data_IF_926133490817
#
_entry.id   IF_926133490817
#
_cell.length_a   1.000
_cell.length_b   1.000
_cell.length_c   1.000
_cell.angle_alpha   90.00
_cell.angle_beta   90.00
_cell.angle_gamma   90.00
#
_symmetry.space_group_name_H-M   'P 1'
#
loop_
_entity.id
_entity.type
_entity.pdbx_description
1 polymer ?
#
# COMPACT_ATOMS: atom_id res chain seq x y z
N UNK A 1 5.61 14.08 5.17
CA UNK A 1 4.76 13.99 6.04
C UNK A 1 3.43 13.40 6.28
N UNK A 2 2.36 13.60 7.27
CA UNK A 2 1.22 12.77 7.07
C UNK A 2 0.31 13.31 5.73
N UNK A 3 0.30 14.85 5.72
CA UNK A 3 -0.57 14.90 4.19
C UNK A 3 -0.05 14.30 2.89
N UNK A 4 1.30 14.07 2.89
CA UNK A 4 1.80 13.23 1.51
C UNK A 4 1.29 12.23 2.13
N UNK A 5 1.79 11.20 2.99
CA UNK A 5 0.69 10.03 3.36
C UNK A 5 -0.46 9.80 3.35
N UNK A 6 -1.73 11.09 3.19
CA UNK A 6 -2.94 10.86 2.70
C UNK A 6 -3.00 11.25 1.54
N UNK A 7 -2.31 11.61 0.53
CA UNK A 7 -2.83 11.70 -0.60
C UNK A 7 -2.03 10.88 -1.19
N UNK A 8 -1.02 9.96 -0.85
CA UNK A 8 -0.47 8.60 -1.56
C UNK A 8 -1.77 7.82 -1.38
N UNK A 9 -2.46 7.47 -0.80
CA UNK A 9 -4.11 6.65 -0.52
C UNK A 9 -5.25 7.56 -1.11
N UNK A 10 -5.34 8.36 -1.21
CA UNK A 10 -6.65 9.50 -1.72
C UNK A 10 -6.49 9.63 -3.08
N UNK A 11 -5.26 9.84 -3.54
CA UNK A 11 -4.92 10.01 -5.16
C UNK A 11 -5.27 8.83 -6.03
N UNK A 12 -5.38 8.08 -5.29
CA UNK A 12 -5.79 6.37 -5.96
C UNK A 12 -7.10 5.83 -5.85
N UNK A 13 -7.81 6.66 -5.15
CA UNK A 13 -9.36 6.64 -4.96
C UNK A 13 -10.07 7.24 -6.63
N UNK A 14 -10.28 6.33 -7.23
CA UNK A 14 -11.10 6.32 -8.58
C UNK A 14 -12.18 7.42 -8.69
N UNK A 15 -11.91 8.24 -9.57
CA UNK A 15 -12.39 8.98 -10.15
C UNK A 15 -13.13 9.85 -8.67
N UNK A 16 -12.16 10.07 -7.81
CA UNK A 16 -12.09 10.39 -6.62
C UNK A 16 -11.77 12.84 -6.93
N UNK A 17 -12.08 13.59 -6.38
CA UNK A 17 -11.57 14.53 -5.95
C UNK A 17 -10.63 14.79 -5.04
N UNK A 18 -9.27 15.18 -4.81
CA UNK A 18 -8.86 15.54 -2.94
C UNK A 18 -8.55 16.66 -2.79
N UNK A 19 -9.46 17.72 -1.70
CA UNK A 19 -9.03 18.90 -1.32
C UNK A 19 -7.93 18.82 0.23
N UNK A 20 -6.74 19.56 -0.56
CA UNK A 20 -5.85 19.75 0.48
C UNK A 20 -6.26 21.14 1.30
N UNK A 21 -6.97 21.28 2.39
CA UNK A 21 -7.60 22.50 3.22
C UNK A 21 -6.18 23.23 4.10
N UNK A 22 -5.79 24.17 3.76
CA UNK A 22 -4.77 24.66 4.31
C UNK A 22 -4.20 26.28 2.94
N UNK A 23 -3.36 26.47 3.25
CA UNK A 23 -2.49 27.86 2.04
C UNK A 23 -1.95 26.74 1.21
N UNK A 24 -2.03 27.12 -0.13
CA UNK A 24 -1.34 26.91 -1.62
C UNK A 24 -0.24 26.22 -1.59
N UNK A 25 0.71 26.56 -0.67
CA UNK A 25 1.72 26.24 -0.62
C UNK A 25 2.25 24.39 -0.49
N UNK A 26 1.14 24.11 1.14
CA UNK A 26 1.30 22.77 1.46
C UNK A 26 0.34 22.05 0.05
N UNK A 27 -0.38 22.52 -0.46
CA UNK A 27 -0.94 21.85 -1.88
C UNK A 27 0.19 21.57 -2.86
N UNK A 28 0.73 22.56 -3.24
CA UNK A 28 2.00 22.51 -4.19
C UNK A 28 2.97 21.82 -3.97
N UNK A 29 3.71 21.74 -3.02
CA UNK A 29 4.97 21.28 -2.46
C UNK A 29 4.48 19.36 -2.69
N UNK A 30 3.73 19.07 -2.02
CA UNK A 30 3.05 17.55 -1.83
C UNK A 30 2.78 17.34 -3.11
N UNK A 31 1.93 18.45 -4.05
CA UNK A 31 1.31 17.60 -5.29
C UNK A 31 2.10 17.73 -6.82
N UNK A 32 3.43 18.50 -6.24
CA UNK A 32 5.04 18.78 -6.96
C UNK A 32 5.52 16.97 -6.95
N UNK A 33 5.40 16.56 -5.72
CA UNK A 33 6.57 15.16 -5.50
C UNK A 33 5.40 14.34 -5.46
N UNK A 34 4.07 13.97 -5.64
CA UNK A 34 2.99 13.14 -6.17
C UNK A 34 3.07 13.02 -7.29
N UNK A 35 3.29 14.09 -7.93
CA UNK A 35 3.08 14.08 -9.37
C UNK A 35 4.92 13.80 -10.29
N UNK A 36 6.12 13.91 -9.66
CA UNK A 36 7.23 13.33 -9.74
C UNK A 36 6.91 12.01 -9.65
N UNK A 37 6.78 11.75 -8.31
CA UNK A 37 6.83 9.87 -7.90
C UNK A 37 5.98 9.19 -8.89
N UNK A 38 4.56 9.33 -9.51
CA UNK A 38 3.97 9.35 -10.06
C UNK A 38 4.81 8.60 -11.37
N UNK A 39 5.46 9.36 -12.52
CA UNK A 39 6.08 9.86 -13.47
C UNK A 39 7.69 9.11 -13.32
N UNK A 40 7.78 8.31 -12.13
CA UNK A 40 8.92 7.86 -11.76
C UNK A 40 8.38 6.31 -12.15
N UNK A 41 6.89 5.82 -11.80
CA UNK A 41 6.80 4.81 -11.48
C UNK A 41 5.59 4.61 -13.23
N UNK A 42 5.91 5.16 -14.21
CA UNK A 42 5.37 5.39 -15.25
C UNK A 42 3.72 5.49 -15.15
N UNK A 43 3.61 6.17 -14.40
CA UNK A 43 1.87 6.57 -13.89
C UNK A 43 1.93 8.31 -14.80
N UNK A 44 0.97 8.47 -15.58
CA UNK A 44 0.94 9.58 -16.10
C UNK A 44 -0.25 9.99 -16.32
N UNK A 45 -1.38 9.66 -15.12
CA UNK A 45 -2.65 10.02 -14.62
C UNK A 45 -2.44 11.15 -13.66
N UNK A 46 -2.93 12.45 -14.23
CA UNK A 46 -2.52 13.03 -12.98
C UNK A 46 -3.82 13.53 -11.69
N UNK A 47 -3.78 13.00 -10.86
CA UNK A 47 -5.06 12.93 -9.61
C UNK A 47 -5.15 14.37 -9.64
N UNK A 48 -6.98 14.44 -9.16
CA UNK A 48 -7.17 15.82 -9.00
C UNK A 48 -7.16 16.45 -7.58
N UNK A 49 -5.81 17.06 -7.93
CA UNK A 49 -5.98 17.83 -6.32
C UNK A 49 -6.12 19.24 -6.19
N UNK A 50 -7.38 19.17 -5.13
CA UNK A 50 -6.77 20.96 -5.20
C UNK A 50 -6.63 21.49 -3.94
N UNK A 51 -6.82 23.04 -3.87
CA UNK A 51 -6.14 23.74 -2.43
C UNK A 51 -7.90 24.64 -2.27
N UNK A 52 -7.84 24.86 -0.69
CA UNK A 52 -8.75 25.61 -0.14
C UNK A 52 -8.17 26.95 -0.11
N UNK A 53 -6.87 27.35 -0.47
CA UNK A 53 -6.14 28.37 -1.42
C UNK A 53 -6.00 29.40 0.33
N UNK A 54 -6.02 28.82 1.49
CA UNK A 54 -6.35 29.94 2.84
C UNK A 54 -5.22 30.96 3.02
N UNK A 55 -5.71 32.34 2.79
CA UNK A 55 -4.73 33.07 3.25
C UNK A 55 -4.50 33.60 4.29
N UNK A 56 -4.14 35.27 4.71
CA UNK A 56 -3.79 35.78 6.15
C UNK A 56 -5.11 36.17 6.78
N UNK A 57 -6.24 36.10 5.87
CA UNK A 57 -7.33 36.53 6.46
C UNK A 57 -8.44 34.93 7.23
N UNK A 58 -8.10 33.48 6.20
CA UNK A 58 -8.79 32.76 6.98
C UNK A 58 -7.82 32.32 7.95
N UNK A 59 -6.30 32.36 8.02
CA UNK A 59 -5.75 31.86 9.29
C UNK A 59 -6.15 32.59 10.30
N UNK A 60 -6.64 33.75 10.48
CA UNK A 60 -6.89 35.01 11.67
C UNK A 60 -8.39 34.77 12.03
N UNK A 61 -9.63 34.22 10.83
CA UNK A 61 -10.96 34.60 11.27
C UNK A 61 -11.55 32.97 10.84
N UNK A 62 -10.70 31.91 10.56
CA UNK A 62 -11.26 30.41 9.99
C UNK A 62 -11.20 30.20 8.95
N UNK A 63 -10.82 29.25 8.21
CA UNK A 63 -10.58 28.59 6.90
C UNK A 63 -12.00 27.55 6.20
N UNK A 64 -13.10 27.53 7.20
CA UNK A 64 -14.45 26.66 6.78
C UNK A 64 -15.18 27.05 5.88
N UNK A 65 -15.33 28.27 5.58
CA UNK A 65 -16.08 28.67 4.42
C UNK A 65 -15.39 28.42 3.24
N UNK A 66 -13.49 29.15 3.45
CA UNK A 66 -12.96 28.69 1.73
C UNK A 66 -13.08 26.90 1.75
N UNK A 67 -13.43 26.15 2.60
CA UNK A 67 -13.48 24.86 2.53
C UNK A 67 -14.69 24.60 2.13
N UNK A 68 -15.65 24.82 2.80
CA UNK A 68 -16.84 25.31 1.86
C UNK A 68 -17.19 25.30 0.48
N UNK A 69 -16.59 26.58 0.25
CA UNK A 69 -16.66 26.60 -1.66
C UNK A 69 -15.83 25.80 -2.28
N UNK A 70 -14.41 25.69 -2.06
CA UNK A 70 -13.73 24.33 -2.19
C UNK A 70 -14.29 23.00 -2.29
N UNK A 71 -14.97 22.92 -1.62
CA UNK A 71 -16.26 21.65 -2.02
C UNK A 71 -17.22 21.91 -2.97
N UNK A 72 -17.87 22.86 -2.70
CA UNK A 72 -18.88 23.24 -3.63
C UNK A 72 -18.12 22.72 -4.83
N UNK A 73 -16.97 23.71 -5.09
CA UNK A 73 -16.35 23.53 -6.57
C UNK A 73 -15.72 22.22 -6.56
N UNK A 74 -15.55 21.34 -6.08
CA UNK A 74 -15.20 20.12 -6.33
C UNK A 74 -16.52 19.13 -7.16
N UNK A 75 -17.70 19.18 -6.00
CA UNK A 75 -18.75 18.88 -6.06
C UNK A 75 -19.67 19.32 -7.66
N UNK A 76 -19.04 20.64 -8.20
CA UNK A 76 -19.61 20.71 -9.43
C UNK A 76 -19.46 19.68 -10.41
N UNK A 77 -17.88 18.84 -10.55
CA UNK A 77 -18.09 18.13 -11.39
C UNK A 77 -18.24 16.84 -11.34
N UNK A 78 -19.14 16.27 -10.30
CA UNK A 78 -20.12 15.13 -9.83
C UNK A 78 -18.93 14.17 -9.76
N UNK A 79 -17.60 13.86 -9.12
CA UNK A 79 -16.83 13.15 -8.73
C UNK A 79 -17.59 11.73 -8.09
N UNK A 80 -17.00 10.83 -7.63
CA UNK A 80 -17.21 9.76 -7.43
C UNK A 80 -17.06 9.89 -5.65
N UNK A 81 -16.12 10.80 -5.53
CA UNK A 81 -15.99 11.40 -3.74
C UNK A 81 -15.49 12.34 -3.85
N UNK A 82 -15.43 13.40 -2.91
CA UNK A 82 -14.60 14.43 -2.58
C UNK A 82 -13.62 13.86 -0.93
N UNK A 83 -12.30 13.67 -1.06
CA UNK A 83 -11.44 13.73 0.27
C UNK A 83 -11.30 15.31 0.59
N UNK A 84 -11.25 15.59 1.50
CA UNK A 84 -11.09 15.96 2.54
C UNK A 84 -9.75 15.98 3.20
N UNK A 85 -8.41 16.87 2.77
CA UNK A 85 -7.15 16.63 3.83
C UNK A 85 -6.82 17.92 4.95
N UNK A 86 -6.83 17.60 5.76
CA UNK A 86 -6.87 19.02 6.64
C UNK A 86 -5.09 19.24 7.16
N UNK A 87 -4.66 20.09 6.98
CA UNK A 87 -2.85 20.35 7.15
C UNK A 87 -2.77 21.10 8.56
N UNK A 88 -1.72 20.91 8.88
CA UNK A 88 -0.92 21.42 9.95
C UNK A 88 -1.87 22.92 10.21
N UNK A 89 -1.85 23.86 9.37
CA UNK A 89 -2.12 25.06 9.78
C UNK A 89 -4.01 24.86 10.16
N UNK A 90 -4.86 24.53 9.22
CA UNK A 90 -6.44 24.28 9.74
C UNK A 90 -6.79 23.81 11.25
N UNK A 91 -5.31 22.95 11.73
CA UNK A 91 -6.17 22.23 12.77
C UNK A 91 -5.42 23.12 13.82
N UNK A 92 -4.17 23.97 13.40
CA UNK A 92 -3.83 24.59 14.56
C UNK A 92 -4.83 25.87 15.09
N UNK A 93 -5.47 26.40 13.99
CA UNK A 93 -6.17 27.48 13.94
C UNK A 93 -7.84 27.03 14.60
N UNK A 94 -7.99 25.69 14.76
CA UNK A 94 -9.12 24.97 15.35
C UNK A 94 -10.68 25.08 14.15
N UNK A 95 -10.30 24.72 12.94
CA UNK A 95 -11.33 24.63 12.08
C UNK A 95 -11.92 23.47 11.87
N UNK A 96 -13.40 23.40 12.51
CA UNK A 96 -14.14 22.30 12.19
C UNK A 96 -14.54 21.09 10.67
N UNK A 97 -13.10 20.94 10.05
CA UNK A 97 -13.21 20.46 9.32
C UNK A 97 -14.26 19.32 9.02
N UNK A 98 -14.64 18.68 9.68
CA UNK A 98 -15.22 17.72 9.97
C UNK A 98 -16.75 17.84 10.00
N UNK A 99 -16.96 18.72 10.79
CA UNK A 99 -18.59 19.24 10.29
C UNK A 99 -18.34 20.03 8.89
N UNK A 100 -18.02 20.66 8.42
CA UNK A 100 -18.04 21.01 6.85
C UNK A 100 -18.43 19.75 6.19
N UNK A 101 -17.19 19.01 6.48
CA UNK A 101 -17.97 17.89 5.22
C UNK A 101 -19.20 16.92 5.77
N UNK A 102 -19.54 17.14 6.25
CA UNK A 102 -20.78 16.55 7.12
C UNK A 102 -21.90 17.66 6.56
N UNK A 103 -22.16 18.72 5.70
CA UNK A 103 -22.98 19.37 5.61
C UNK A 103 -24.09 18.84 4.46
N UNK A 104 -24.27 17.81 4.03
CA UNK A 104 -24.71 17.27 2.79
C UNK A 104 -24.90 17.26 1.97
N UNK A 105 -23.64 17.26 1.06
CA UNK A 105 -23.18 17.51 -0.02
C UNK A 105 -23.81 16.68 -0.64
N UNK A 106 -23.84 16.87 -2.48
CA UNK A 106 -24.49 15.94 -3.22
C UNK A 106 -23.28 14.89 -3.82
N UNK A 107 -22.49 15.01 -3.57
CA UNK A 107 -21.50 13.50 -3.73
C UNK A 107 -21.06 13.57 -2.33
N UNK A 108 -20.44 11.90 -2.05
CA UNK A 108 -19.43 11.72 -0.58
C UNK A 108 -18.46 12.47 0.00
N UNK A 109 -18.33 13.30 0.57
CA UNK A 109 -17.35 14.06 1.23
C UNK A 109 -16.59 13.40 2.59
N UNK A 110 -15.19 12.84 2.22
CA UNK A 110 -14.66 12.39 3.53
C UNK A 110 -13.66 13.01 3.72
N UNK A 111 -13.79 13.31 5.15
CA UNK A 111 -12.61 13.87 5.92
C UNK A 111 -11.62 13.14 6.52
N UNK A 112 -10.40 13.57 6.22
CA UNK A 112 -8.85 12.68 6.60
C UNK A 112 -7.81 13.78 7.47
N UNK A 113 -7.98 13.24 8.44
CA UNK A 113 -7.61 14.21 9.43
C UNK A 113 -5.92 13.98 9.26
N UNK A 114 -4.92 15.28 8.93
CA UNK A 114 -3.78 14.28 8.57
C UNK A 114 -2.70 15.50 8.91
N UNK A 115 -2.89 16.19 10.42
CA UNK A 115 -1.73 17.48 10.76
C UNK A 115 -0.55 16.38 11.11
N UNK A 116 0.60 17.17 10.91
CA UNK A 116 1.56 16.55 11.00
C UNK A 116 2.87 17.16 12.16
N UNK A 117 2.09 18.07 12.99
CA UNK A 117 2.03 19.09 13.86
C UNK A 117 2.46 18.54 15.03
N UNK A 118 1.71 17.75 15.57
CA UNK A 118 1.91 16.78 16.82
C UNK A 118 2.89 15.30 16.92
N UNK A 119 3.93 15.31 15.66
CA UNK A 119 4.56 14.31 15.32
C UNK A 119 3.66 13.43 14.31
N UNK A 120 3.16 13.92 13.48
CA UNK A 120 2.55 12.92 12.59
C UNK A 120 3.77 12.78 11.35
N UNK A 121 3.56 11.14 10.99
CA UNK A 121 4.45 10.39 9.52
C UNK A 121 3.89 10.48 8.80
N UNK A 122 4.76 10.05 7.55
CA UNK A 122 4.10 9.76 6.34
C UNK A 122 3.09 8.64 6.82
N UNK A 123 3.34 7.70 7.58
CA UNK A 123 2.20 6.61 8.05
C UNK A 123 1.11 7.00 8.78
N UNK A 124 1.59 7.45 9.68
CA UNK A 124 -0.22 8.23 10.34
C UNK A 124 -0.95 8.47 9.19
N UNK A 125 -0.68 9.79 8.57
CA UNK A 125 -1.21 9.88 7.61
C UNK A 125 -2.09 9.28 6.15
N UNK A 126 -1.04 7.91 6.10
CA UNK A 126 -1.68 6.94 5.43
C UNK A 126 -2.34 5.95 6.18
N UNK A 127 -2.40 5.68 7.15
CA UNK A 127 -3.28 5.13 8.30
C UNK A 127 -4.27 5.51 8.40
N UNK A 128 -4.62 7.29 8.44
CA UNK A 128 -5.65 7.92 8.01
C UNK A 128 -6.84 8.24 7.34
N UNK A 129 -5.98 8.15 6.33
CA UNK A 129 -6.41 7.83 4.78
C UNK A 129 -7.03 6.59 4.68
N UNK A 130 -6.67 5.24 4.75
CA UNK A 130 -7.41 3.80 5.01
C UNK A 130 -8.27 3.80 5.62
N UNK A 131 -8.68 4.41 7.03
CA UNK A 131 -9.49 4.72 7.99
C UNK A 131 -10.41 5.34 7.66
N UNK A 132 -10.09 6.54 6.74
CA UNK A 132 -11.22 7.64 6.73
C UNK A 132 -12.49 7.30 5.62
N UNK A 133 -11.40 6.08 4.59
CA UNK A 133 -11.99 5.96 2.97
C UNK A 133 -13.06 4.15 3.56
N UNK A 134 -12.53 3.81 4.91
CA UNK A 134 -13.07 2.57 5.62
C UNK A 134 -14.77 2.43 5.36
N UNK A 135 -14.81 3.93 6.11
CA UNK A 135 -16.63 4.59 5.86
C UNK A 135 -17.31 4.28 4.77
N UNK A 136 -16.78 3.79 3.45
CA UNK A 136 -17.29 3.14 2.64
C UNK A 136 -17.72 2.00 2.58
N UNK A 137 -17.14 1.11 3.59
CA UNK A 137 -17.17 -0.36 3.57
C UNK A 137 -18.79 -0.40 3.78
N UNK A 138 -19.68 -1.55 3.48
CA UNK A 138 -20.79 -1.90 4.13
C UNK A 138 -21.03 -2.85 4.58
N UNK A 139 -21.87 -3.39 5.10
CA UNK A 139 -21.46 -4.69 5.97
C UNK A 139 -22.52 -5.77 5.52
N UNK A 140 -22.14 -6.90 5.01
CA UNK A 140 -22.66 -7.95 4.22
C UNK A 140 -22.31 -9.01 5.22
N UNK A 141 -23.78 -10.22 4.92
CA UNK A 141 -24.26 -11.12 6.04
C UNK A 141 -23.35 -12.21 5.35
N UNK A 142 -23.04 -12.24 3.88
CA UNK A 142 -22.37 -13.44 3.18
C UNK A 142 -20.68 -13.04 3.39
N UNK A 143 -20.33 -14.02 2.96
CA UNK A 143 -18.89 -14.45 3.32
C UNK A 143 -18.47 -14.66 1.70
N UNK A 144 -18.93 -14.80 0.73
CA UNK A 144 -18.85 -15.48 -0.47
C UNK A 144 -18.20 -14.76 -1.69
N UNK A 145 -17.86 -13.70 -1.49
CA UNK A 145 -16.92 -12.75 -1.83
C UNK A 145 -15.52 -13.33 -1.97
N UNK A 146 -14.63 -12.80 -2.88
CA UNK A 146 -13.27 -13.16 -2.89
C UNK A 146 -12.06 -12.48 -1.71
N UNK A 147 -11.16 -12.64 -2.22
CA UNK A 147 -10.11 -11.62 -1.03
C UNK A 147 -9.80 -10.35 -1.01
N UNK A 148 -10.01 -9.61 0.21
CA UNK A 148 -9.39 -8.03 -0.59
C UNK A 148 -8.24 -7.89 0.06
N UNK A 149 -7.29 -7.05 -0.69
CA UNK A 149 -6.27 -6.55 -0.40
C UNK A 149 -6.09 -5.07 0.12
N UNK A 150 -6.00 -5.16 1.44
CA UNK A 150 -5.70 -3.94 2.15
C UNK A 150 -4.39 -3.09 2.29
N UNK A 151 -4.14 -1.72 2.23
CA UNK A 151 -3.32 -0.97 2.43
C UNK A 151 -1.75 -1.36 1.25
N UNK A 152 -2.10 -1.61 -0.08
CA UNK A 152 -0.92 -1.54 -1.20
C UNK A 152 -0.31 -0.05 -0.56
N UNK A 153 1.50 -0.10 -0.73
CA UNK A 153 1.45 0.71 -0.74
C UNK A 153 1.99 1.52 -2.08
N UNK A 154 0.88 2.65 -2.47
CA UNK A 154 0.76 3.16 -3.55
C UNK A 154 1.59 3.61 -4.81
N UNK A 155 3.00 4.15 -3.71
CA UNK A 155 3.92 4.93 -4.29
C UNK A 155 5.24 4.03 -4.27
N UNK A 156 4.97 2.60 -3.82
CA UNK A 156 5.74 1.82 -3.86
C UNK A 156 6.50 1.01 -5.37
N UNK A 157 7.46 0.90 -5.99
CA UNK A 157 7.61 0.18 -7.26
C UNK A 157 7.49 -1.10 -7.17
N UNK A 158 6.99 -1.57 -8.88
CA UNK A 158 5.96 -2.68 -8.30
C UNK A 158 5.03 -3.56 -7.72
N UNK A 159 4.50 -2.09 -7.20
CA UNK A 159 2.90 -2.81 -6.72
C UNK A 159 2.28 -3.59 -7.79
N UNK A 160 2.12 -3.49 -8.98
CA UNK A 160 1.33 -4.05 -10.10
C UNK A 160 2.25 -5.88 -10.26
N UNK A 161 3.35 -5.85 -9.95
CA UNK A 161 4.13 -7.67 -10.18
C UNK A 161 3.77 -7.96 -8.45
N UNK A 162 3.75 -7.23 -7.41
CA UNK A 162 3.96 -7.19 -6.08
C UNK A 162 1.82 -7.38 -6.17
N UNK A 163 1.02 -7.11 -6.64
CA UNK A 163 -0.56 -7.53 -6.84
C UNK A 163 -0.84 -8.93 -7.99
N UNK A 164 0.09 -9.04 -8.70
CA UNK A 164 -0.24 -9.95 -9.49
C UNK A 164 0.56 -10.97 -8.99
N UNK A 165 1.76 -11.41 -8.10
CA UNK A 165 2.00 -12.80 -7.44
C UNK A 165 0.95 -13.16 -6.38
N UNK A 166 0.73 -12.36 -5.54
CA UNK A 166 -0.50 -12.46 -4.28
C UNK A 166 -1.94 -12.91 -5.32
N UNK A 167 -1.59 -12.11 -6.47
CA UNK A 167 -3.23 -12.14 -6.96
C UNK A 167 -2.86 -14.24 -7.74
N UNK A 168 -1.46 -14.59 -8.15
CA UNK A 168 -1.68 -15.91 -8.67
C UNK A 168 -1.50 -16.65 -7.31
N UNK A 169 -0.78 -16.43 -6.29
CA UNK A 169 -1.10 -17.51 -4.66
C UNK A 169 -2.57 -17.81 -4.64
N UNK A 170 -2.98 -16.67 -4.62
CA UNK A 170 -4.65 -17.04 -4.47
C UNK A 170 -5.46 -17.71 -5.20
N UNK A 171 -5.11 -17.61 -6.44
CA UNK A 171 -5.46 -18.23 -7.21
C UNK A 171 -5.05 -19.94 -7.66
N UNK A 172 -4.19 -20.55 -6.79
CA UNK A 172 -3.90 -21.51 -6.44
C UNK A 172 -4.48 -22.13 -5.38
N UNK A 173 -5.23 -21.13 -4.81
CA UNK A 173 -6.83 -21.56 -3.83
C UNK A 173 -7.64 -22.03 -4.51
N UNK A 174 -7.74 -21.56 -5.62
CA UNK A 174 -9.44 -20.64 -6.19
C UNK A 174 -9.50 -19.73 -5.86
N UNK A 175 -9.09 -18.97 -5.15
CA UNK A 175 -9.89 -17.31 -4.05
C UNK A 175 -9.18 -16.61 -5.87
N UNK A 176 -9.99 -15.51 -5.69
CA UNK A 176 -10.00 -14.26 -6.78
C UNK A 176 -10.14 -13.01 -5.17
N UNK A 177 -8.87 -12.13 -6.25
CA UNK A 177 -9.14 -10.69 -5.60
C UNK A 177 -10.29 -10.32 -5.83
N UNK A 178 -11.50 -9.57 -4.36
CA UNK A 178 -12.50 -8.98 -4.47
C UNK A 178 -12.16 -7.48 -4.62
N UNK A 179 -11.57 -6.97 -3.58
CA UNK A 179 -11.03 -5.27 -3.76
C UNK A 179 -9.59 -5.26 -3.34
N UNK A 180 -9.08 -4.22 -4.35
CA UNK A 180 -7.72 -3.29 -4.03
C UNK A 180 -8.16 -2.47 -3.07
N UNK A 181 -7.83 -2.25 -1.52
CA UNK A 181 -8.44 -1.31 -0.89
C UNK A 181 -7.24 -0.20 -0.06
N UNK A 182 -6.57 0.77 -0.70
CA UNK A 182 -6.84 1.52 -1.89
C UNK A 182 -6.12 1.92 -3.03
N UNK A 183 -6.39 0.68 -4.33
CA UNK A 183 -5.57 1.50 -5.31
C UNK A 183 -6.58 1.21 -6.75
N UNK A 184 -6.76 2.39 -7.14
CA UNK A 184 -7.56 2.74 -8.81
C UNK A 184 -9.27 2.16 -8.54
N UNK A 185 -9.46 2.36 -7.33
CA UNK A 185 -10.94 1.59 -6.33
C UNK A 185 -12.05 2.27 -7.01
N UNK A 186 -13.31 2.24 -6.97
CA UNK A 186 -14.15 3.27 -7.02
C UNK A 186 -14.95 3.00 -5.63
N UNK A 187 -15.27 4.55 -4.43
CA UNK A 187 -16.29 4.04 -3.25
C UNK A 187 -17.37 3.46 -3.63
N UNK A 188 -18.13 2.96 -5.14
CA UNK A 188 -19.10 1.99 -4.77
C UNK A 188 -18.52 0.41 -5.02
N UNK A 189 -17.25 0.52 -4.96
CA UNK A 189 -16.80 -1.15 -5.14
C UNK A 189 -16.06 -1.64 -3.11
N UNK A 190 -15.60 -0.12 -3.09
CA UNK A 190 -15.34 -0.09 -1.38
C UNK A 190 -16.60 -1.06 -0.88
N UNK A 191 -17.92 -0.51 -1.07
CA UNK A 191 -19.06 -1.11 -0.40
C UNK A 191 -18.88 -2.62 -0.35
N UNK A 192 -18.19 -3.38 -1.14
CA UNK A 192 -18.55 -4.60 -1.44
C UNK A 192 -17.31 -5.39 -0.68
N UNK A 193 -16.94 -4.82 -0.07
CA UNK A 193 -15.09 -4.80 0.69
C UNK A 193 -15.94 -6.16 1.74
N UNK A 194 -17.22 -5.73 2.20
CA UNK A 194 -17.55 -6.26 3.59
C UNK A 194 -17.82 -8.06 2.95
N UNK A 195 -18.52 -8.03 1.89
CA UNK A 195 -18.70 -9.11 1.37
C UNK A 195 -17.59 -10.47 1.23
N UNK A 196 -16.11 -10.01 1.44
CA UNK A 196 -15.07 -10.98 1.33
C UNK A 196 -14.72 -11.79 2.12
N UNK A 197 -14.17 -13.00 2.04
CA UNK A 197 -14.22 -14.01 3.14
C UNK A 197 -12.55 -14.54 3.55
N UNK A 198 -11.74 -12.75 2.99
CA UNK A 198 -10.52 -12.71 3.98
C UNK A 198 -9.52 -11.38 3.80
N UNK A 199 -9.04 -10.98 4.49
CA UNK A 199 -8.17 -9.72 4.02
C UNK A 199 -7.06 -10.24 4.04
N UNK A 200 -6.00 -9.58 3.16
CA UNK A 200 -4.79 -9.24 3.47
C UNK A 200 -3.85 -8.00 2.99
N UNK A 201 -3.19 -8.04 4.24
CA UNK A 201 -2.62 -6.83 3.87
C UNK A 201 -1.50 -6.78 3.44
N UNK A 202 -1.25 -5.26 3.07
CA UNK A 202 0.47 -5.34 2.52
C UNK A 202 1.51 -5.53 3.31
N UNK A 203 1.36 -4.56 4.89
CA UNK A 203 2.69 -4.87 5.91
C UNK A 203 1.56 -4.09 6.91
N UNK A 204 1.89 -4.85 8.17
CA UNK A 204 1.59 -4.38 9.34
C UNK A 204 1.53 -4.59 10.28
N UNK A 205 3.35 -4.18 10.70
CA UNK A 205 4.22 -4.33 11.52
C UNK A 205 4.05 -4.00 13.39
N UNK A 206 2.70 -3.21 13.07
CA UNK A 206 1.86 -2.84 14.25
C UNK A 206 0.76 -3.59 14.75
N UNK A 207 -0.02 -4.11 13.88
CA UNK A 207 -1.35 -4.80 14.35
C UNK A 207 -2.84 -4.13 13.91
N UNK A 208 -2.09 -2.51 13.67
CA UNK A 208 -3.05 -1.71 13.46
C UNK A 208 -4.29 -1.66 12.89
N UNK A 209 -4.09 -1.75 11.56
CA UNK A 209 -4.88 -2.31 10.29
C UNK A 209 -5.31 -3.34 10.70
N UNK A 210 -5.17 -4.41 11.12
CA UNK A 210 -5.30 -5.81 11.04
C UNK A 210 -6.81 -5.74 12.29
N UNK A 211 -6.07 -5.05 13.28
CA UNK A 211 -7.47 -4.89 14.73
C UNK A 211 -8.48 -3.93 13.83
N UNK A 212 -8.19 -2.85 12.93
CA UNK A 212 -9.23 -1.87 12.59
C UNK A 212 -10.20 -2.98 11.46
N UNK A 213 -9.56 -3.60 10.86
CA UNK A 213 -10.49 -4.36 9.55
C UNK A 213 -10.85 -5.28 10.20
N UNK A 214 -10.37 -6.06 10.88
CA UNK A 214 -10.92 -7.02 11.74
C UNK A 214 -12.46 -6.54 12.69
N UNK A 215 -12.16 -5.49 13.54
CA UNK A 215 -13.37 -5.11 14.19
C UNK A 215 -14.34 -4.31 13.15
N UNK A 216 -13.93 -3.32 11.68
CA UNK A 216 -14.79 -3.27 10.94
C UNK A 216 -15.66 -4.05 10.58
N UNK A 217 -15.07 -5.62 9.77
CA UNK A 217 -15.46 -6.33 8.87
C UNK A 217 -16.04 -7.49 9.30
N UNK A 218 -14.86 -7.91 10.49
CA UNK A 218 -15.54 -9.65 11.57
C UNK A 218 -14.44 -10.41 10.02
N UNK A 219 -13.95 -9.81 9.20
CA UNK A 219 -13.26 -10.96 8.16
C UNK A 219 -11.85 -11.09 8.82
N UNK A 220 -11.14 -12.60 8.76
CA UNK A 220 -10.42 -12.48 9.12
C UNK A 220 -9.00 -12.14 8.14
N UNK A 221 -7.75 -11.88 8.83
CA UNK A 221 -6.70 -11.13 8.11
C UNK A 221 -5.34 -11.76 8.13
N UNK A 222 -4.79 -11.35 6.96
CA UNK A 222 -3.49 -12.18 6.80
C UNK A 222 -2.62 -10.46 6.82
N UNK A 223 -1.56 -10.42 7.88
CA UNK A 223 -1.11 -9.12 8.10
C UNK A 223 -0.19 -9.10 7.82
N UNK A 224 1.06 -9.29 6.26
CA UNK A 224 1.59 -9.05 5.83
C UNK A 224 1.76 -9.76 4.12
N UNK A 225 2.01 -9.51 3.15
CA UNK A 225 2.09 -9.92 1.86
C UNK A 225 3.84 -10.80 2.18
N UNK A 226 3.67 -12.18 1.50
CA UNK A 226 4.54 -13.39 1.37
C UNK A 226 5.77 -12.98 1.20
N UNK A 227 6.54 -12.91 2.19
CA UNK A 227 8.02 -12.69 1.76
C UNK A 227 9.09 -14.20 2.47
N UNK A 228 10.36 -13.91 1.42
CA UNK A 228 10.87 -15.11 1.62
C UNK A 228 10.38 -16.62 1.07
N UNK A 229 10.99 -17.57 0.73
CA UNK A 229 10.47 -18.59 0.37
C UNK A 229 9.75 -19.07 1.16
N UNK A 230 9.95 -19.72 2.45
CA UNK A 230 9.19 -20.30 3.65
C UNK A 230 7.94 -19.15 3.63
N UNK A 231 8.49 -18.12 3.64
CA UNK A 231 7.09 -17.15 4.08
C UNK A 231 5.99 -17.16 2.74
N UNK A 232 6.80 -17.39 1.31
CA UNK A 232 5.35 -17.28 0.74
C UNK A 232 4.36 -19.86 0.43
N UNK A 233 5.61 -20.27 1.17
CA UNK A 233 4.07 -21.57 1.26
C UNK A 233 3.65 -21.11 3.00
N UNK A 234 4.30 -20.78 3.93
CA UNK A 234 3.18 -20.14 5.07
C UNK A 234 1.89 -19.18 4.64
N UNK A 235 2.10 -18.21 3.74
CA UNK A 235 1.30 -17.64 3.45
C UNK A 235 0.01 -18.42 2.59
N UNK A 236 0.45 -19.23 2.12
CA UNK A 236 -0.70 -20.32 1.18
C UNK A 236 -1.38 -20.97 2.09
N UNK A 237 -0.51 -21.36 3.06
CA UNK A 237 -0.85 -22.20 4.49
C UNK A 237 -1.83 -21.91 5.34
N UNK A 238 -1.76 -20.22 5.35
CA UNK A 238 -2.16 -19.65 6.61
C UNK A 238 -3.76 -18.68 5.59
N UNK A 239 -3.82 -18.95 4.23
CA UNK A 239 -5.20 -18.58 3.02
C UNK A 239 -5.84 -19.88 3.33
N UNK A 240 -5.38 -20.97 3.03
CA UNK A 240 -5.88 -21.94 3.48
C UNK A 240 -7.20 -22.33 4.73
N UNK A 241 -5.76 -22.32 5.81
CA UNK A 241 -6.52 -22.53 6.92
C UNK A 241 -7.85 -21.34 7.62
N UNK A 242 -7.79 -20.15 6.82
CA UNK A 242 -8.77 -18.85 7.27
C UNK A 242 -9.74 -19.24 6.43
N UNK A 243 -9.52 -19.66 5.23
CA UNK A 243 -10.77 -19.92 4.10
C UNK A 243 -11.10 -21.16 4.14
N UNK A 244 -10.99 -22.19 5.36
CA UNK A 244 -10.95 -23.52 5.40
C UNK A 244 -11.13 -24.37 3.63
N UNK A 245 -9.82 -23.92 2.94
CA UNK A 245 -9.69 -24.62 1.76
C UNK A 245 -8.29 -25.67 2.28
N UNK A 246 -8.05 -26.30 1.35
CA UNK A 246 -7.08 -27.64 1.82
C UNK A 246 -5.58 -27.20 0.60
N UNK A 247 -4.38 -26.19 0.96
CA UNK A 247 -3.65 -25.67 0.71
C UNK A 247 -2.84 -26.67 0.37
N UNK A 248 -2.88 -27.68 0.30
CA UNK A 248 -1.93 -29.07 0.11
C UNK A 248 -1.46 -28.96 -1.45
N UNK A 249 -2.24 -28.89 -2.52
CA UNK A 249 -1.89 -28.72 -3.85
C UNK A 249 -0.94 -27.73 -3.87
N UNK A 250 -1.57 -26.36 -3.60
CA UNK A 250 -0.74 -25.22 -4.22
C UNK A 250 0.20 -24.79 -3.50
N UNK A 251 0.39 -25.37 -2.35
CA UNK A 251 2.16 -25.66 -1.47
C UNK A 251 2.84 -26.50 -2.20
N UNK A 252 2.85 -28.02 -2.70
CA UNK A 252 3.20 -28.62 -3.42
C UNK A 252 3.64 -27.90 -4.88
N UNK A 253 2.78 -27.17 -5.89
CA UNK A 253 2.54 -26.48 -6.86
C UNK A 253 4.20 -25.60 -6.41
N UNK A 254 3.67 -24.56 -5.54
CA UNK A 254 4.70 -23.50 -5.49
C UNK A 254 6.20 -24.13 -5.05
N UNK A 255 6.31 -24.99 -3.87
CA UNK A 255 7.44 -25.94 -3.67
C UNK A 255 8.26 -25.87 -5.41
N UNK A 256 7.82 -26.89 -6.10
CA UNK A 256 8.30 -27.23 -7.24
C UNK A 256 8.61 -25.88 -8.08
N UNK A 257 7.69 -24.49 -7.92
CA UNK A 257 8.26 -23.35 -8.31
C UNK A 257 9.82 -22.93 -7.77
N UNK A 258 9.43 -23.12 -6.47
CA UNK A 258 10.63 -22.52 -6.32
C UNK A 258 12.23 -23.45 -6.57
N UNK A 259 11.49 -24.71 -6.56
CA UNK A 259 12.73 -25.76 -7.78
C UNK A 259 13.36 -25.40 -8.88
N UNK A 260 12.45 -24.75 -9.44
CA UNK A 260 12.40 -24.71 -10.90
C UNK A 260 13.21 -23.00 -10.56
N UNK A 261 12.81 -22.24 -9.90
CA UNK A 261 13.99 -20.88 -9.85
C UNK A 261 15.18 -21.38 -9.26
N UNK A 262 14.98 -22.06 -8.00
CA UNK A 262 16.89 -22.50 -8.05
C UNK A 262 17.64 -23.12 -9.06
N UNK A 263 16.80 -23.99 -10.09
CA UNK A 263 17.65 -24.42 -11.30
C UNK A 263 17.82 -23.71 -12.35
N UNK A 264 17.21 -22.34 -12.60
CA UNK A 264 17.22 -21.73 -13.43
C UNK A 264 17.92 -20.53 -13.15
N UNK A 265 18.53 -20.02 -11.20
CA UNK A 265 19.75 -19.42 -10.89
C UNK A 265 21.10 -20.42 -10.55
N UNK A 266 21.14 -21.75 -11.06
CA UNK A 266 22.35 -22.38 -11.01
C UNK A 266 23.36 -22.06 -11.31
N UNK A 267 23.66 -21.44 -11.80
CA UNK A 267 24.87 -20.14 -12.46
C UNK A 267 25.60 -19.21 -11.43
N UNK A 268 24.55 -18.83 -10.17
CA UNK A 268 24.83 -18.50 -9.10
C UNK A 268 25.38 -18.95 -8.28
N UNK A 269 25.35 -20.53 -8.26
CA UNK A 269 25.53 -21.25 -6.98
C UNK A 269 27.21 -21.69 -6.74
N UNK A 270 27.66 -21.07 -5.80
CA UNK A 270 29.14 -21.04 -5.09
C UNK A 270 29.52 -19.87 -5.80
N UNK A 271 28.60 -18.76 -5.94
CA UNK A 271 29.01 -17.51 -5.67
C UNK A 271 29.40 -16.94 -4.32
N UNK A 272 30.27 -15.91 -3.82
CA UNK A 272 30.09 -15.51 -2.45
C UNK A 272 29.85 -14.05 -2.66
N UNK A 273 28.92 -13.60 -1.89
CA UNK A 273 28.16 -12.17 -1.74
C UNK A 273 28.35 -11.99 -0.45
N UNK A 274 27.82 -10.20 -0.27
CA UNK A 274 27.80 -9.54 0.93
C UNK A 274 26.45 -8.45 0.74
N UNK A 275 25.62 -8.31 1.77
CA UNK A 275 24.63 -7.52 1.51
C UNK A 275 24.78 -5.94 1.85
N UNK A 276 24.88 -4.79 0.91
CA UNK A 276 25.17 -3.75 1.26
C UNK A 276 23.78 -3.12 2.31
N UNK A 277 24.63 -3.13 3.57
CA UNK A 277 23.50 -3.05 4.93
C UNK A 277 23.05 -1.35 4.90
N UNK A 278 23.16 -0.59 4.20
CA UNK A 278 23.38 0.87 4.14
C UNK A 278 21.57 0.64 4.76
N UNK A 279 21.09 1.14 5.84
CA UNK A 279 20.16 1.48 6.27
C UNK A 279 19.01 -0.02 6.62
N UNK A 280 19.12 -0.82 6.36
CA UNK A 280 18.38 -2.01 6.95
C UNK A 280 18.76 -2.42 8.36
N UNK A 281 17.48 -3.40 8.86
CA UNK A 281 17.49 -3.80 10.52
C UNK A 281 18.06 -5.48 10.05
N UNK A 282 18.36 -6.13 10.70
CA UNK A 282 19.29 -7.44 11.29
C UNK A 282 17.88 -8.61 10.56
N UNK A 283 16.27 -8.47 10.68
CA UNK A 283 15.57 -9.27 10.13
C UNK A 283 15.20 -9.51 8.74
N UNK A 284 15.55 -8.59 8.21
CA UNK A 284 15.38 -8.65 6.70
C UNK A 284 16.60 -9.40 6.06
N UNK A 285 18.02 -9.66 6.28
CA UNK A 285 19.22 -10.62 5.89
C UNK A 285 19.05 -11.53 6.09
N UNK A 286 18.01 -12.14 7.24
CA UNK A 286 17.53 -13.64 7.62
C UNK A 286 16.96 -14.51 6.02
N UNK A 287 16.01 -13.45 5.54
CA UNK A 287 15.42 -13.76 4.05
C UNK A 287 16.27 -13.72 3.04
N UNK A 288 17.12 -13.14 3.00
CA UNK A 288 17.91 -13.14 1.98
C UNK A 288 19.13 -14.21 1.94
N UNK A 289 19.41 -14.24 3.33
CA UNK A 289 20.47 -15.77 3.52
C UNK A 289 19.64 -16.67 3.55
N UNK A 290 18.21 -17.05 3.61
CA UNK A 290 17.57 -18.40 3.07
C UNK A 290 17.32 -18.53 1.99
N UNK A 291 17.54 -16.97 0.61
CA UNK A 291 17.14 -17.43 -0.73
C UNK A 291 18.86 -17.58 -1.03
N UNK A 292 19.39 -17.34 -0.34
CA UNK A 292 20.98 -17.13 -0.67
C UNK A 292 21.26 -18.76 -0.53
N UNK A 293 20.74 -19.42 0.93
CA UNK A 293 21.44 -20.84 0.76
C UNK A 293 20.58 -22.01 -0.06
N UNK A 294 19.29 -21.55 -0.14
CA UNK A 294 18.49 -22.09 -1.04
C UNK A 294 19.20 -22.40 -2.60
N UNK A 295 19.87 -21.23 -2.92
CA UNK A 295 20.67 -21.70 -3.90
C UNK A 295 22.28 -21.76 -4.25
N UNK A 296 22.61 -22.21 -2.72
CA UNK A 296 23.84 -22.37 -2.89
C UNK A 296 24.90 -21.11 -3.06
N UNK A 297 24.27 -20.64 -3.16
CA UNK A 297 25.11 -18.86 -2.55
C UNK A 297 25.98 -18.87 -0.97
N UNK A 298 27.29 -17.88 -1.26
CA UNK A 298 27.82 -18.52 0.11
C UNK A 298 27.63 -16.60 0.07
N UNK A 299 27.42 -16.24 1.71
CA UNK A 299 27.48 -15.37 2.18
C UNK A 299 28.64 -14.98 3.00
N UNK A 300 29.01 -14.16 3.13
CA UNK A 300 30.57 -13.90 3.60
C UNK A 300 31.34 -12.07 3.32
N UNK A 301 31.51 -11.81 4.53
CA UNK A 301 32.31 -10.82 4.19
C UNK A 301 33.02 -9.54 3.05
N UNK A 302 33.74 -10.90 2.60
CA UNK A 302 34.85 -10.63 1.56
C UNK A 302 33.80 -11.08 0.38
N UNK A 303 32.79 -11.34 -0.19
CA UNK A 303 31.65 -11.62 -1.26
C UNK A 303 31.15 -10.39 -1.85
N UNK A 304 31.04 -9.88 -3.51
CA UNK A 304 30.70 -8.93 -4.13
C UNK A 304 29.46 -8.86 -3.37
N UNK A 305 29.74 -6.80 -3.47
CA UNK A 305 29.00 -6.31 -2.92
C UNK A 305 27.39 -6.30 -3.59
N UNK A 306 26.08 -7.43 -2.91
CA UNK A 306 25.12 -6.94 -3.25
C UNK A 306 23.73 -6.11 -2.63
N UNK A 307 23.47 -4.99 -3.44
CA UNK A 307 22.79 -3.96 -2.94
C UNK A 307 21.36 -4.97 -2.53
N UNK A 308 20.89 -4.06 -0.97
CA UNK A 308 19.45 -4.84 -0.68
C UNK A 308 18.25 -3.99 -1.22
N UNK A 309 16.95 -4.78 -2.01
CA UNK A 309 15.92 -3.68 -2.00
C UNK A 309 15.24 -3.20 -0.91
N UNK A 310 15.04 -1.78 -1.26
CA UNK A 310 14.51 -0.96 -0.31
C UNK A 310 13.19 -1.37 0.35
N UNK A 311 12.35 -2.51 -0.98
CA UNK A 311 11.04 -3.08 -0.30
C UNK A 311 11.59 -4.55 -0.26
N UNK A 312 11.34 -5.01 0.14
CA UNK A 312 11.04 -7.26 0.41
C UNK A 312 10.38 -7.14 -1.07
N UNK A 313 11.14 -7.97 -1.86
CA UNK A 313 10.20 -9.13 -2.96
C UNK A 313 9.37 -9.82 -2.34
N UNK A 314 7.83 -9.93 -3.18
CA UNK A 314 6.75 -10.16 -2.54
C UNK A 314 6.92 -11.56 -3.61
N UNK A 315 6.63 -12.75 -2.52
CA UNK A 315 6.26 -14.19 -3.28
C UNK A 315 7.95 -14.62 -4.09
N UNK A 316 7.31 -15.92 -4.97
CA UNK A 316 8.50 -15.92 -5.78
C UNK A 316 8.92 -15.54 -6.95
N UNK A 317 7.62 -14.76 -7.43
CA UNK A 317 8.47 -14.10 -8.60
C UNK A 317 8.69 -12.74 -8.20
N UNK A 318 8.66 -12.31 -6.87
CA UNK A 318 9.50 -10.89 -6.18
C UNK A 318 10.67 -11.48 -6.33
N UNK A 319 10.88 -12.59 -5.56
CA UNK A 319 12.23 -13.09 -5.44
C UNK A 319 13.07 -13.36 -6.81
N UNK A 320 12.37 -14.02 -7.99
CA UNK A 320 12.71 -14.24 -9.54
C UNK A 320 13.64 -12.85 -9.63
N UNK A 321 12.55 -11.51 -9.72
CA UNK A 321 13.12 -10.53 -10.11
C UNK A 321 14.22 -9.91 -9.62
N UNK A 322 14.30 -9.87 -8.28
CA UNK A 322 15.62 -9.83 -7.24
C UNK A 322 17.04 -10.22 -7.75
N UNK A 323 16.88 -11.84 -7.75
CA UNK A 323 17.87 -12.78 -8.53
C UNK A 323 18.65 -12.19 -9.90
N UNK A 324 17.48 -11.72 -10.83
CA UNK A 324 18.41 -10.88 -11.72
C UNK A 324 18.86 -9.94 -11.91
N UNK A 325 18.94 -8.83 -10.59
CA UNK A 325 19.74 -7.72 -10.24
C UNK A 325 20.71 -8.74 -10.16
N UNK A 326 20.96 -9.73 -8.77
CA UNK A 326 22.11 -10.10 -8.41
C UNK A 326 23.07 -10.57 -9.14
N UNK A 327 22.63 -11.77 -10.15
CA UNK A 327 23.06 -12.04 -11.42
C UNK A 327 24.08 -10.96 -12.40
N UNK A 328 23.46 -10.22 -12.16
CA UNK A 328 24.38 -8.94 -12.63
C UNK A 328 25.47 -7.84 -12.16
N UNK A 329 25.43 -8.45 -11.11
CA UNK A 329 26.43 -7.32 -9.78
C UNK A 329 27.40 -9.03 -10.07
N UNK A 330 27.19 -9.76 -9.62
CA UNK A 330 27.90 -11.47 -9.96
C UNK A 330 28.75 -10.95 -11.26
N UNK A 331 28.03 -11.33 -12.21
CA UNK A 331 28.52 -10.81 -13.94
C UNK A 331 29.13 -9.67 -13.81
N UNK A 332 29.01 -8.90 -13.10
CA UNK A 332 29.99 -7.48 -13.80
C UNK A 332 30.79 -7.17 -13.11
N UNK A 333 31.33 -8.13 -11.92
CA UNK A 333 32.55 -7.98 -11.76
C UNK A 333 33.33 -9.24 -12.53
N UNK A 334 33.33 -10.12 -13.30
CA UNK A 334 33.89 -11.27 -13.89
C UNK A 334 34.71 -10.18 -15.05
N UNK A 335 34.39 -9.13 -15.33
CA UNK A 335 34.80 -8.26 -16.63
C UNK A 335 35.79 -7.08 -15.60
#
# INVERSE_FOLDING_TARGET
>A
CTVMGALSVSAFLDDAVTIVHGPDGCTHINTSLLHTTLLEHDIYTIPRIISSGLGEEEVIFGGEEALAEAIAQACSSRPSAVCVISTCVTETIGDDTAAVCARGWDVPVVHIESSGFLGGTFHSGYNSALFALADFIEPSPSRDGGVNLIGEKNLEFEVEANYAEVSRLLGTLGLEVNVRFVRNVSPAKIREMGGGCLNVIRDDSLGILTSHFDALTGIPSIPAFPAGLAGTLAFLEEAGRLTGIDASDAVREEEARQDELAADFRDLAGACITFDNFGFQSAENDLFEEIAGHLGIHVAPEGTVIPVPFCMPVGTSGIRAMLRQWRRFVDGQAM
#
